data_IF_892735935960
#
_entry.id   IF_892735935960
#
_cell.length_a   1.000
_cell.length_b   1.000
_cell.length_c   1.000
_cell.angle_alpha   90.00
_cell.angle_beta   90.00
_cell.angle_gamma   90.00
#
_symmetry.space_group_name_H-M   'P 1'
#
loop_
_entity.id
_entity.type
_entity.pdbx_description
1 polymer ?
#
# COMPACT_ATOMS: atom_id res chain seq x y z
N UNK A 1 7.05 -2.72 16.36
CA UNK A 1 5.96 -2.15 15.72
C UNK A 1 4.92 -3.28 15.82
N UNK A 2 3.42 -3.29 16.07
CA UNK A 2 2.74 -4.17 16.12
C UNK A 2 2.11 -4.88 14.72
N UNK A 3 1.88 -6.20 14.98
CA UNK A 3 1.25 -7.01 13.95
C UNK A 3 -0.08 -6.82 13.89
N UNK A 4 -0.28 -6.75 12.29
CA UNK A 4 -1.87 -6.26 12.04
C UNK A 4 -2.42 -7.35 11.59
N UNK A 5 -2.58 -8.16 10.56
CA UNK A 5 -2.44 -9.21 9.81
C UNK A 5 -1.81 -10.09 9.06
N UNK A 6 -1.59 -11.40 8.91
CA UNK A 6 -0.98 -12.02 7.91
C UNK A 6 -2.04 -12.93 6.71
N UNK A 7 -1.79 -12.95 6.01
CA UNK A 7 -2.45 -12.87 4.42
C UNK A 7 -1.52 -14.55 3.91
N UNK A 8 -2.48 -15.27 3.38
CA UNK A 8 -1.72 -16.17 2.55
C UNK A 8 -2.35 -16.41 1.05
N UNK A 9 -2.08 -16.07 0.03
CA UNK A 9 -2.82 -16.40 -1.48
C UNK A 9 -3.39 -17.94 -1.40
N UNK A 10 -4.52 -17.96 -1.85
CA UNK A 10 -4.94 -19.30 -1.93
C UNK A 10 -4.68 -19.84 -2.98
N UNK A 11 -4.07 -19.86 -3.79
CA UNK A 11 -2.69 -20.64 -4.42
C UNK A 11 -1.94 -20.88 -3.57
N UNK A 12 -1.26 -20.66 -2.84
CA UNK A 12 0.07 -21.13 -1.65
C UNK A 12 -0.93 -22.49 -1.25
N UNK A 13 -0.98 -23.68 -1.30
CA UNK A 13 -1.31 -25.11 -0.23
C UNK A 13 -0.67 -24.80 0.82
N UNK A 14 0.77 -24.49 1.10
CA UNK A 14 1.94 -25.02 2.16
C UNK A 14 2.74 -23.81 1.87
N UNK A 15 2.86 -23.96 3.50
CA UNK A 15 4.82 -23.00 3.09
C UNK A 15 6.13 -23.47 2.73
N UNK A 16 6.22 -24.81 4.00
CA UNK A 16 7.23 -25.64 4.25
C UNK A 16 7.56 -26.30 2.42
N UNK A 17 9.00 -26.19 2.67
CA UNK A 17 9.89 -26.28 1.83
C UNK A 17 10.07 -25.41 0.47
N UNK A 18 9.49 -24.70 0.55
CA UNK A 18 9.13 -23.33 -0.49
C UNK A 18 10.78 -22.65 -0.18
N UNK A 19 10.92 -22.16 -1.66
CA UNK A 19 12.07 -20.71 -1.01
C UNK A 19 11.27 -19.81 -1.28
N UNK A 20 11.72 -18.78 -0.23
CA UNK A 20 11.18 -17.03 -0.34
C UNK A 20 11.91 -15.91 -0.53
N UNK A 21 11.15 -15.73 -1.29
CA UNK A 21 11.79 -13.89 -1.96
C UNK A 21 11.36 -13.18 -0.70
N UNK A 22 11.71 -12.03 0.40
CA UNK A 22 11.55 -11.58 1.22
C UNK A 22 11.29 -10.10 0.60
N UNK A 23 10.49 -9.04 0.59
CA UNK A 23 10.39 -8.06 -0.14
C UNK A 23 9.56 -6.64 0.93
N UNK A 24 10.73 -6.02 1.95
CA UNK A 24 10.17 -4.87 2.90
C UNK A 24 9.19 -4.05 1.50
N UNK A 25 8.36 -3.13 2.78
CA UNK A 25 7.78 -2.63 1.48
C UNK A 25 7.39 -1.37 2.99
N UNK A 26 7.07 -0.32 2.70
CA UNK A 26 6.64 0.99 3.29
C UNK A 26 6.04 1.91 3.11
N UNK A 27 4.42 2.13 3.87
CA UNK A 27 3.12 2.88 3.76
C UNK A 27 3.09 3.93 4.81
N UNK A 28 2.67 4.49 3.73
CA UNK A 28 2.23 5.79 4.42
C UNK A 28 0.65 6.42 4.62
N UNK A 29 -0.07 6.49 5.43
CA UNK A 29 -1.13 6.73 6.28
C UNK A 29 -1.40 8.30 6.07
N UNK A 30 -1.95 9.37 5.01
CA UNK A 30 -2.67 10.91 5.81
C UNK A 30 -3.52 10.98 5.29
N UNK A 31 -4.38 11.34 6.28
CA UNK A 31 -5.54 11.85 7.02
C UNK A 31 -5.54 13.14 7.10
N UNK A 32 -6.73 13.99 6.25
CA UNK A 32 -7.25 15.35 6.88
C UNK A 32 -8.49 15.12 7.11
N UNK A 33 -9.00 15.58 8.28
CA UNK A 33 -10.01 15.08 8.65
C UNK A 33 -10.63 13.45 8.53
N UNK A 34 -12.13 13.51 7.70
CA UNK A 34 -12.23 11.91 6.89
C UNK A 34 -11.61 11.77 5.63
N UNK A 35 -10.84 12.75 4.94
CA UNK A 35 -9.82 12.59 3.71
C UNK A 35 -8.73 11.27 4.03
N UNK A 36 -8.74 10.33 3.34
CA UNK A 36 -7.00 9.73 2.88
C UNK A 36 -6.84 10.53 2.12
N UNK A 37 -5.26 10.16 1.62
CA UNK A 37 -4.66 10.21 0.45
C UNK A 37 -4.59 9.19 0.17
N UNK A 38 -5.02 9.00 -1.07
CA UNK A 38 -4.37 7.29 -2.03
C UNK A 38 -4.61 8.01 -3.53
N UNK A 39 -3.72 6.40 -3.74
CA UNK A 39 -3.09 6.48 -5.12
C UNK A 39 -4.59 5.73 -5.83
N UNK A 40 -5.11 6.33 -6.97
CA UNK A 40 -6.25 5.84 -7.95
C UNK A 40 -5.46 5.38 -8.67
N UNK A 41 -5.45 3.74 -9.44
CA UNK A 41 -5.06 2.92 -10.31
C UNK A 41 -5.82 2.61 -11.50
N UNK A 42 -5.87 3.23 -12.72
CA UNK A 42 -6.81 2.67 -13.38
C UNK A 42 -6.54 1.33 -13.75
N UNK A 43 -5.49 0.80 -13.91
CA UNK A 43 -5.32 -0.62 -14.76
C UNK A 43 -6.40 -1.82 -14.09
N UNK A 44 -6.39 -1.50 -12.47
CA UNK A 44 -6.81 -2.64 -11.17
C UNK A 44 -8.03 -1.65 -10.78
N UNK A 45 -8.37 -0.64 -10.96
CA UNK A 45 -9.59 0.07 -10.82
C UNK A 45 -9.80 0.12 -9.52
N UNK A 46 -8.40 0.37 -8.85
CA UNK A 46 -8.58 0.52 -7.13
C UNK A 46 -8.17 1.74 -6.33
N UNK A 47 -8.12 1.65 -5.94
CA UNK A 47 -7.58 2.73 -4.56
C UNK A 47 -6.16 2.24 -3.24
N UNK A 48 -5.65 2.42 -3.59
CA UNK A 48 -3.74 2.45 -2.60
C UNK A 48 -3.34 3.31 -1.41
N UNK A 49 -2.70 3.20 -1.04
CA UNK A 49 -2.29 3.67 0.31
C UNK A 49 -0.74 3.53 -0.30
N UNK A 50 -0.47 4.78 0.02
CA UNK A 50 0.66 5.21 -1.15
C UNK A 50 2.22 4.36 -0.71
N UNK A 51 3.21 3.96 -0.97
CA UNK A 51 4.28 3.31 -0.83
C UNK A 51 4.56 2.44 -1.91
N UNK A 52 6.04 1.96 -1.46
CA UNK A 52 6.21 1.01 -2.16
C UNK A 52 7.64 -0.19 -1.87
N UNK A 53 7.98 -0.55 -2.29
CA UNK A 53 9.47 -1.35 -2.37
C UNK A 53 10.65 -0.65 -1.34
N UNK A 54 11.08 -1.35 -0.51
CA UNK A 54 12.26 -0.72 -0.15
C UNK A 54 13.41 -1.14 -0.76
N UNK A 55 14.54 -0.09 -0.72
CA UNK A 55 15.54 -0.48 -1.89
C UNK A 55 16.90 -1.15 -0.42
N UNK A 56 17.42 -2.07 -1.16
CA UNK A 56 18.30 -2.90 -0.31
C UNK A 56 19.26 -2.07 0.69
N UNK A 57 19.08 -1.92 2.10
CA UNK A 57 19.92 -1.25 2.90
C UNK A 57 18.69 0.52 3.49
N UNK A 58 17.89 0.59 2.60
CA UNK A 58 17.59 1.67 2.86
C UNK A 58 16.31 1.97 4.07
N UNK A 59 16.99 2.93 5.03
CA UNK A 59 15.77 3.00 5.87
C UNK A 59 14.26 3.36 5.99
N UNK A 60 13.53 2.22 6.66
CA UNK A 60 12.06 2.47 6.36
C UNK A 60 11.50 3.79 6.23
N UNK A 61 11.81 4.02 6.89
CA UNK A 61 11.32 6.04 7.58
C UNK A 61 11.36 6.70 6.17
N UNK A 62 12.69 6.80 5.85
CA UNK A 62 13.18 7.26 4.87
C UNK A 62 12.80 6.47 2.99
N UNK A 63 12.21 5.52 3.22
CA UNK A 63 11.97 5.01 2.26
C UNK A 63 10.38 5.45 2.14
N UNK A 64 9.60 5.41 3.62
CA UNK A 64 8.28 5.61 2.64
C UNK A 64 8.45 7.28 2.78
N UNK A 65 9.05 7.78 3.24
CA UNK A 65 9.07 9.30 2.90
C UNK A 65 9.40 9.80 1.33
N UNK A 66 10.41 8.63 0.45
CA UNK A 66 10.65 8.68 -0.48
C UNK A 66 9.50 8.21 -1.68
N UNK A 67 8.80 7.62 -1.63
CA UNK A 67 7.42 6.45 -1.98
C UNK A 67 6.63 7.80 -1.64
N UNK A 68 6.31 8.16 -0.65
CA UNK A 68 4.82 9.08 -0.43
C UNK A 68 5.32 10.66 -1.29
N UNK A 69 6.62 11.23 -1.42
CA UNK A 69 7.18 11.87 -2.20
C UNK A 69 6.99 11.97 -4.12
N UNK A 70 7.74 10.75 -4.39
CA UNK A 70 7.63 10.28 -5.57
C UNK A 70 6.17 9.94 -6.11
N UNK A 71 5.25 9.96 -5.46
CA UNK A 71 4.15 9.10 -6.01
C UNK A 71 2.99 9.92 -5.75
N UNK A 72 3.00 10.98 -4.51
CA UNK A 72 2.00 12.13 -5.46
C UNK A 72 2.15 13.34 -4.44
N UNK A 73 3.72 13.70 -4.75
CA UNK A 73 4.28 15.48 -4.53
C UNK A 73 4.13 15.75 -3.08
N UNK A 74 3.97 14.64 -2.05
CA UNK A 74 3.86 15.52 -0.85
C UNK A 74 4.62 16.00 -0.39
N UNK A 75 4.60 17.32 0.30
CA UNK A 75 5.07 17.92 0.95
C UNK A 75 5.32 18.70 2.31
N UNK A 76 6.13 19.04 3.30
CA UNK A 76 6.39 19.23 4.34
C UNK A 76 5.71 17.97 5.14
N UNK A 77 6.45 16.49 5.35
CA UNK A 77 6.25 15.40 5.53
C UNK A 77 6.36 15.12 7.21
N UNK A 78 5.89 15.23 8.30
CA UNK A 78 6.11 15.39 9.39
C UNK A 78 5.41 14.68 10.39
N UNK A 79 5.53 14.82 11.72
CA UNK A 79 4.53 13.81 12.61
C UNK A 79 4.84 12.20 12.73
N UNK A 80 5.71 11.41 11.83
CA UNK A 80 5.45 10.13 11.67
C UNK A 80 5.43 9.64 12.91
N UNK A 81 4.26 8.55 12.72
CA UNK A 81 4.23 7.26 13.84
C UNK A 81 4.10 6.11 13.12
N UNK A 82 4.64 4.77 14.11
CA UNK A 82 4.40 3.94 13.72
C UNK A 82 3.01 3.28 14.11
N UNK A 83 2.26 2.39 13.04
CA UNK A 83 0.76 1.69 12.59
C UNK A 83 0.66 0.41 12.90
N UNK A 84 1.35 -0.15 12.04
CA UNK A 84 1.73 -1.49 12.33
C UNK A 84 1.87 -2.08 11.16
N UNK A 85 2.25 -3.50 10.75
CA UNK A 85 2.99 -4.22 9.77
C UNK A 85 1.72 -5.12 9.04
N UNK A 86 1.93 -5.22 7.95
CA UNK A 86 1.00 -6.63 7.24
C UNK A 86 1.90 -7.38 7.12
N UNK A 87 1.71 -8.66 6.98
CA UNK A 87 2.10 -9.28 5.79
C UNK A 87 1.42 -10.25 4.89
N UNK A 88 2.52 -10.74 3.59
CA UNK A 88 1.45 -11.64 3.25
C UNK A 88 2.55 -12.12 2.49
N UNK A 89 1.99 -13.19 2.16
CA UNK A 89 2.61 -14.36 1.05
C UNK A 89 1.75 -14.21 0.09
N UNK A 90 2.56 -14.62 -1.58
CA UNK A 90 1.97 -14.69 -2.65
C UNK A 90 2.72 -15.36 -3.57
N UNK A 91 2.30 -15.91 -4.28
CA UNK A 91 2.55 -17.15 -5.64
C UNK A 91 4.29 -15.73 -6.09
N UNK A 92 5.15 -16.22 -6.53
CA UNK A 92 6.24 -15.44 -6.96
C UNK A 92 6.25 -15.39 -8.56
N UNK A 93 6.39 -14.56 -9.12
CA UNK A 93 6.55 -14.96 -10.84
C UNK A 93 7.97 -15.05 -11.43
N UNK A 94 8.76 -14.83 -10.70
CA UNK A 94 10.51 -14.93 -11.35
C UNK A 94 10.60 -16.70 -10.83
N UNK A 95 12.05 -17.02 -11.13
CA UNK A 95 12.04 -18.24 -10.90
C UNK A 95 13.60 -18.67 -10.07
N UNK A 96 13.40 -17.28 -9.24
CA UNK A 96 14.42 -17.34 -8.27
C UNK A 96 14.02 -17.92 -6.95
N UNK A 97 12.69 -17.85 -6.74
CA UNK A 97 11.74 -18.11 -5.49
C UNK A 97 10.54 -18.99 -6.08
N UNK A 98 10.03 -19.29 -5.04
CA UNK A 98 8.49 -20.14 -5.31
C UNK A 98 7.64 -19.02 -4.52
N UNK A 99 7.92 -18.74 -3.57
CA UNK A 99 6.95 -17.60 -2.51
C UNK A 99 7.52 -16.08 -2.71
N UNK A 100 6.19 -14.84 -2.79
CA UNK A 100 6.79 -13.29 -2.27
C UNK A 100 6.53 -13.97 -1.05
N UNK A 101 7.28 -13.24 0.09
CA UNK A 101 6.90 -12.66 1.62
C UNK A 101 6.87 -11.08 1.90
N UNK A 102 5.93 -10.33 1.77
CA UNK A 102 5.94 -8.81 1.73
C UNK A 102 5.47 -8.39 2.61
N UNK A 103 6.43 -7.62 3.64
CA UNK A 103 6.54 -6.71 4.81
C UNK A 103 5.97 -5.65 4.53
N UNK A 104 4.81 -5.50 4.76
CA UNK A 104 4.27 -3.57 4.61
C UNK A 104 4.63 -2.79 6.21
N UNK A 105 5.60 -1.87 6.35
CA UNK A 105 5.35 -1.07 7.52
C UNK A 105 4.64 -0.13 7.20
N UNK A 106 3.30 -0.23 7.76
CA UNK A 106 2.62 1.33 7.59
C UNK A 106 2.89 2.11 8.77
N UNK A 107 2.86 3.55 8.01
CA UNK A 107 3.42 4.62 9.16
C UNK A 107 2.03 5.57 8.70
N UNK A 108 1.54 6.55 9.89
CA UNK A 108 0.60 7.27 9.62
C UNK A 108 2.13 8.83 10.20
N UNK A 109 1.63 10.04 8.98
CA UNK A 109 2.09 11.49 9.23
C UNK A 109 1.40 12.15 8.58
N UNK A 110 1.44 13.33 8.76
CA UNK A 110 0.96 14.87 8.07
C UNK A 110 2.01 15.31 6.80
N UNK A 111 1.37 15.72 6.29
CA UNK A 111 1.16 16.78 5.18
C UNK A 111 0.51 17.85 5.34
N UNK A 112 1.15 18.79 4.05
CA UNK A 112 0.37 19.72 3.40
C UNK A 112 -0.28 19.20 2.52
N UNK A 113 -2.05 19.82 2.25
CA UNK A 113 -2.84 18.93 1.96
C UNK A 113 -2.37 19.93 0.08
N UNK A 114 -1.74 20.76 0.01
CA UNK A 114 -1.51 21.26 -1.29
C UNK A 114 -0.49 19.74 -1.99
N UNK A 115 -0.62 19.18 -2.84
CA UNK A 115 0.50 18.36 -3.38
C UNK A 115 1.15 18.83 -4.60
N UNK A 116 2.17 18.54 -5.22
CA UNK A 116 3.34 18.51 -5.36
C UNK A 116 3.67 17.40 -7.03
N UNK A 117 4.36 18.12 -7.58
CA UNK A 117 4.85 17.07 -8.46
C UNK A 117 5.32 15.32 -8.40
N UNK A 118 4.88 14.82 -9.54
CA UNK A 118 4.96 13.41 -9.00
C UNK A 118 6.08 13.13 -9.64
N UNK A 119 6.64 11.44 -9.72
CA UNK A 119 7.78 11.11 -9.92
C UNK A 119 7.63 9.93 -10.05
N UNK A 120 6.71 9.24 -11.05
CA UNK A 120 6.58 8.00 -11.01
C UNK A 120 7.33 7.32 -11.87
N UNK A 121 7.67 5.46 -11.80
CA UNK A 121 8.71 4.85 -12.43
C UNK A 121 7.66 4.91 -13.65
N UNK A 122 8.48 3.57 -14.50
CA UNK A 122 7.54 3.23 -16.04
C UNK A 122 5.97 2.63 -15.93
N UNK A 123 6.57 1.66 -15.03
CA UNK A 123 5.03 0.45 -14.76
C UNK A 123 4.05 1.21 -13.95
N UNK A 124 4.31 2.61 -12.85
CA UNK A 124 3.32 3.20 -12.81
C UNK A 124 2.85 4.09 -13.59
N UNK A 125 3.04 4.96 -14.65
CA UNK A 125 2.75 5.71 -15.76
C UNK A 125 1.87 4.58 -16.79
N UNK A 126 2.02 3.51 -16.87
CA UNK A 126 1.13 2.49 -17.61
C UNK A 126 0.09 2.04 -17.26
N UNK A 127 0.48 1.92 -15.00
CA UNK A 127 -0.67 1.29 -14.93
C UNK A 127 -1.57 2.02 -14.40
N UNK A 128 -1.63 3.55 -14.78
CA UNK A 128 -2.38 4.86 -15.00
C UNK A 128 -2.67 5.27 -13.77
N UNK A 129 -1.25 5.16 -12.49
CA UNK A 129 -1.70 5.73 -11.19
C UNK A 129 -1.61 7.05 -11.12
N UNK A 130 -2.53 7.70 -10.34
CA UNK A 130 -2.67 9.09 -10.03
C UNK A 130 -3.07 8.97 -8.44
N UNK A 131 -2.50 10.69 -7.49
CA UNK A 131 -2.53 10.90 -6.29
C UNK A 131 -4.38 11.20 -6.22
N UNK A 132 -4.79 11.04 -5.70
CA UNK A 132 -6.02 11.63 -4.78
C UNK A 132 -6.46 11.86 -3.44
N UNK A 133 -6.99 13.03 -2.90
CA UNK A 133 -7.79 13.43 -1.59
C UNK A 133 -9.29 13.04 -2.20
N UNK A 134 -9.58 11.69 -1.04
CA UNK A 134 -10.87 11.43 -1.00
C UNK A 134 -11.33 10.62 0.40
N UNK A 135 -12.87 10.79 0.45
CA UNK A 135 -13.18 10.34 1.69
C UNK A 135 -13.09 8.67 2.19
N UNK A 136 -12.44 8.52 3.16
CA UNK A 136 -12.45 7.40 3.63
C UNK A 136 -13.35 6.09 3.43
N UNK A 137 -14.45 6.39 3.45
CA UNK A 137 -15.95 5.63 3.63
C UNK A 137 -15.65 5.26 1.77
N UNK A 138 -15.80 6.14 1.41
CA UNK A 138 -16.18 6.28 -0.17
C UNK A 138 -15.11 5.49 -0.74
N UNK A 139 -13.51 5.29 -0.45
CA UNK A 139 -12.65 4.05 -0.67
C UNK A 139 -12.94 3.24 -0.44
N UNK A 140 -13.31 3.16 1.04
CA UNK A 140 -13.82 1.75 0.94
C UNK A 140 -14.46 0.96 0.45
N UNK A 141 -16.22 1.74 -0.48
CA UNK A 141 -17.10 1.15 -0.85
C UNK A 141 -16.48 1.25 -2.16
N UNK A 142 -15.89 1.89 -2.76
CA UNK A 142 -14.95 1.62 -3.82
C UNK A 142 -14.03 0.18 -4.23
N UNK A 143 -12.81 -0.02 -3.08
CA UNK A 143 -12.28 -1.32 -3.68
C UNK A 143 -13.46 -2.47 -3.06
N UNK A 144 -14.17 -2.27 -1.95
CA UNK A 144 -15.32 -3.68 -2.07
C UNK A 144 -16.16 -4.15 -3.03
N UNK A 145 -16.65 -3.18 -3.81
CA UNK A 145 -17.20 -3.36 -4.78
C UNK A 145 -16.52 -3.85 -6.01
N UNK A 146 -15.28 -3.22 -5.81
CA UNK A 146 -14.06 -3.68 -7.20
C UNK A 146 -13.53 -5.20 -6.82
N UNK A 147 -13.10 -5.85 -5.61
CA UNK A 147 -13.06 -7.09 -5.26
C UNK A 147 -14.55 -7.79 -5.76
N UNK A 148 -15.21 -7.27 -5.10
CA UNK A 148 -16.93 -8.60 -5.59
C UNK A 148 -17.17 -8.56 -7.23
N UNK A 149 -16.55 -7.65 -7.83
CA UNK A 149 -17.42 -7.45 -9.52
C UNK A 149 -15.95 -7.17 -10.60
N UNK A 150 -15.43 -6.47 -10.44
CA UNK A 150 -14.21 -6.60 -11.21
C UNK A 150 -13.84 -7.45 -11.62
N UNK A 151 -13.48 -7.55 -12.98
CA UNK A 151 -12.44 -8.69 -13.32
C UNK A 151 -10.89 -8.13 -13.39
N UNK A 152 -10.59 -6.69 -13.04
CA UNK A 152 -9.27 -6.09 -13.43
C UNK A 152 -8.39 -6.01 -11.56
N UNK A 153 -9.43 -6.76 -10.45
CA UNK A 153 -8.76 -6.50 -9.57
C UNK A 153 -7.65 -7.06 -9.31
N UNK A 154 -6.53 -5.85 -8.73
CA UNK A 154 -5.03 -6.71 -8.45
C UNK A 154 -4.80 -7.50 -6.87
N UNK A 155 -3.69 -7.76 -6.83
CA UNK A 155 -3.93 -9.15 -5.43
C UNK A 155 -3.51 -8.00 -4.10
N UNK A 156 -3.36 -6.71 -4.27
CA UNK A 156 -3.06 -5.77 -3.26
C UNK A 156 -4.47 -5.30 -2.55
N UNK A 157 -5.70 -5.67 -3.53
CA UNK A 157 -6.79 -4.59 -2.92
C UNK A 157 -7.33 -5.57 -1.28
N UNK A 158 -7.31 -6.81 -1.34
CA UNK A 158 -7.46 -7.36 -0.03
C UNK A 158 -6.65 -7.24 1.58
N UNK A 159 -5.43 -6.44 1.00
CA UNK A 159 -4.59 -5.73 2.43
C UNK A 159 -5.75 -3.95 1.82
N UNK A 160 -5.05 -3.47 1.40
CA UNK A 160 -6.07 -1.86 1.01
C UNK A 160 -7.25 -1.74 1.82
N UNK A 161 -8.01 -2.74 1.32
CA UNK A 161 -9.71 -2.92 2.10
C UNK A 161 -9.69 -2.71 3.58
N UNK A 162 -8.60 -4.19 4.06
CA UNK A 162 -8.56 -4.76 5.73
C UNK A 162 -7.89 -3.15 5.95
N UNK A 163 -7.01 -2.41 5.34
CA UNK A 163 -5.95 -1.33 6.42
C UNK A 163 -7.17 -0.09 6.45
N UNK A 164 -7.91 -0.02 5.12
CA UNK A 164 -8.83 1.16 5.25
C UNK A 164 -9.52 1.05 6.36
N UNK A 165 -10.54 -0.02 6.64
CA UNK A 165 -11.23 -0.40 7.46
C UNK A 165 -10.69 -0.13 9.21
N UNK A 166 -9.68 -0.87 9.16
CA UNK A 166 -8.71 -0.06 10.26
C UNK A 166 -8.60 0.75 10.91
N UNK A 167 -8.20 1.69 9.76
CA UNK A 167 -7.87 3.20 10.37
C UNK A 167 -8.96 4.24 10.35
N UNK A 168 -9.90 3.94 9.44
CA UNK A 168 -11.14 4.22 9.53
C UNK A 168 -11.61 3.95 11.17
N UNK A 169 -11.38 3.20 11.72
CA UNK A 169 -11.52 2.41 13.31
C UNK A 169 -11.18 3.37 14.32
N UNK A 170 -9.91 3.06 13.83
CA UNK A 170 -9.13 3.63 15.19
C UNK A 170 -8.23 4.82 15.17
N UNK A 171 -8.78 6.11 13.89
CA UNK A 171 -7.89 6.69 13.36
C UNK A 171 -8.97 7.86 13.67
N UNK A 172 -10.49 7.81 13.17
CA UNK A 172 -11.86 8.83 13.21
C UNK A 172 -12.32 8.19 13.93
#
# INVERSE_FOLDING_TARGET
MRHLKTTIHPDIDHLDNKTVYKRNAARAIVLDGEDILMLYTERYHDYTIPGGGLDDGEDVIAGMVRELEEETGAKNIHSIKPFGIFEEFRPWYKDDADIMHMISYCYSCKIDRELGETAYEDYEVKNGMRPVWMNIHEAIDHNEKTMAESPKKGMSIERETFLLHLIAKEML
#
